data_IF_623995671914
#
_entry.id   IF_623995671914
#
_cell.length_a   1.000
_cell.length_b   1.000
_cell.length_c   1.000
_cell.angle_alpha   90.00
_cell.angle_beta   90.00
_cell.angle_gamma   90.00
#
_symmetry.space_group_name_H-M   'P 1'
#
loop_
_entity.id
_entity.type
_entity.pdbx_description
1 polymer ?
#
# COMPACT_ATOMS: atom_id res chain seq x y z
N UNK A 1 -23.30 76.71 -5.58
CA UNK A 1 -23.05 77.05 -4.11
C UNK A 1 -23.09 75.95 -2.78
N UNK A 2 -22.07 75.66 -2.48
CA UNK A 2 -20.70 76.62 -2.10
C UNK A 2 -21.33 76.51 -0.26
N UNK A 3 -20.62 76.36 0.89
CA UNK A 3 -19.26 76.21 1.17
C UNK A 3 -19.56 75.54 2.66
N UNK A 4 -18.43 73.99 2.97
CA UNK A 4 -16.90 74.37 3.38
C UNK A 4 -17.59 74.59 4.69
N UNK A 5 -17.32 73.60 5.61
CA UNK A 5 -16.41 73.97 7.37
C UNK A 5 -15.48 73.02 7.20
N UNK A 6 -14.24 73.22 7.17
CA UNK A 6 -13.05 72.63 7.76
C UNK A 6 -12.56 73.40 9.34
N UNK A 7 -12.14 71.97 9.77
CA UNK A 7 -11.28 72.52 10.71
C UNK A 7 -11.48 71.08 11.56
N UNK A 8 -10.15 70.27 11.83
CA UNK A 8 -8.73 70.50 12.00
C UNK A 8 -8.86 68.71 12.50
N UNK A 9 -7.75 68.01 11.83
CA UNK A 9 -6.66 67.93 12.09
C UNK A 9 -5.96 67.35 13.33
N UNK A 10 -5.34 66.06 13.05
CA UNK A 10 -4.14 65.41 13.47
C UNK A 10 -3.81 64.02 12.74
N UNK A 11 -2.75 63.87 11.85
CA UNK A 11 -2.34 63.27 11.61
C UNK A 11 -2.24 61.84 12.35
N UNK A 12 -2.61 60.34 12.01
CA UNK A 12 -1.98 59.63 12.01
C UNK A 12 -1.01 59.00 10.49
N UNK A 13 0.07 58.89 11.15
CA UNK A 13 1.08 57.87 9.90
C UNK A 13 0.45 56.71 10.69
N UNK A 14 0.53 55.92 9.69
CA UNK A 14 0.29 54.30 9.91
C UNK A 14 0.75 54.12 8.43
N UNK A 15 2.03 53.71 8.15
CA UNK A 15 2.33 52.89 7.34
C UNK A 15 2.11 51.81 6.86
N UNK A 16 1.55 51.64 5.44
CA UNK A 16 1.09 50.82 4.62
C UNK A 16 1.95 49.38 5.06
N UNK A 17 1.77 48.85 6.15
CA UNK A 17 2.82 47.34 6.02
C UNK A 17 1.70 46.48 4.95
N UNK A 18 2.37 46.38 3.68
CA UNK A 18 2.12 44.54 2.64
C UNK A 18 1.98 43.73 3.67
N UNK A 19 1.03 43.59 3.60
CA UNK A 19 0.90 41.99 4.48
C UNK A 19 1.40 40.89 3.10
N UNK A 20 2.11 40.48 2.75
CA UNK A 20 2.87 39.49 1.98
C UNK A 20 2.15 38.06 2.87
N UNK A 21 1.41 38.11 2.21
CA UNK A 21 0.48 36.23 2.66
C UNK A 21 1.90 35.59 2.64
N UNK A 22 2.52 35.14 3.52
CA UNK A 22 3.95 34.39 3.77
C UNK A 22 2.78 33.02 3.74
N UNK A 23 2.66 32.65 2.61
CA UNK A 23 2.03 30.95 2.02
C UNK A 23 3.49 29.80 2.45
N UNK A 24 3.25 29.32 4.02
CA UNK A 24 3.97 28.27 4.37
C UNK A 24 3.84 27.48 3.33
N UNK A 25 4.91 26.88 2.88
CA UNK A 25 4.86 25.81 2.12
C UNK A 25 4.68 24.32 3.05
N UNK A 26 3.04 23.73 3.26
CA UNK A 26 2.88 22.89 3.48
C UNK A 26 4.16 21.29 2.61
N UNK A 27 5.16 21.33 3.63
CA UNK A 27 5.96 20.64 3.60
C UNK A 27 5.06 19.28 3.52
N UNK A 28 4.42 18.35 2.74
CA UNK A 28 4.07 17.07 2.62
C UNK A 28 5.66 16.33 3.46
N UNK A 29 4.66 15.54 4.38
CA UNK A 29 5.99 14.86 5.15
C UNK A 29 6.85 13.87 3.74
N UNK A 30 7.64 14.04 3.58
CA UNK A 30 8.34 13.16 2.64
C UNK A 30 7.87 11.54 2.94
N UNK A 31 7.80 10.67 1.82
CA UNK A 31 7.85 9.46 1.89
C UNK A 31 8.60 8.95 2.79
N UNK A 32 8.38 8.30 4.15
CA UNK A 32 9.34 7.25 4.62
C UNK A 32 10.02 6.18 3.59
N UNK A 33 11.40 6.26 3.52
CA UNK A 33 11.94 5.32 2.65
C UNK A 33 12.30 5.77 1.48
N UNK A 34 13.09 6.14 1.19
CA UNK A 34 14.16 6.37 -0.02
C UNK A 34 15.23 5.24 0.22
N UNK A 35 14.57 4.17 0.60
CA UNK A 35 15.96 3.04 0.72
C UNK A 35 16.88 3.13 -1.20
N UNK A 36 18.24 3.55 -0.78
CA UNK A 36 18.64 3.27 -1.93
C UNK A 36 18.95 1.95 -2.13
N UNK A 37 18.07 1.65 -2.96
CA UNK A 37 17.64 0.10 -3.13
C UNK A 37 18.10 -0.59 -4.07
N UNK A 38 19.12 -1.53 -4.39
CA UNK A 38 19.92 -2.59 -4.86
C UNK A 38 18.70 -3.24 -5.76
N UNK A 39 18.62 -3.16 -6.83
CA UNK A 39 17.53 -3.74 -7.85
C UNK A 39 17.93 -5.18 -7.74
N UNK A 40 17.12 -5.86 -7.24
CA UNK A 40 17.18 -7.38 -7.58
C UNK A 40 17.25 -8.21 -8.61
N UNK A 41 17.37 -8.89 -8.46
CA UNK A 41 17.57 -9.89 -10.02
C UNK A 41 16.48 -11.76 -9.70
N UNK A 42 16.09 -11.95 -10.56
CA UNK A 42 15.50 -13.07 -11.07
C UNK A 42 16.58 -14.76 -10.37
N UNK A 43 18.02 -14.54 -11.07
CA UNK A 43 19.01 -14.84 -10.75
C UNK A 43 19.77 -15.04 -9.35
N UNK A 44 19.15 -13.75 -8.44
CA UNK A 44 19.15 -13.95 -7.10
C UNK A 44 18.84 -14.41 -6.33
N UNK A 45 17.41 -14.74 -6.67
CA UNK A 45 16.07 -15.34 -6.26
C UNK A 45 16.86 -17.33 -6.06
N UNK A 46 16.86 -17.66 -7.49
CA UNK A 46 17.37 -18.79 -7.61
C UNK A 46 18.80 -19.47 -6.48
N UNK A 47 19.98 -18.41 -6.77
CA UNK A 47 21.31 -18.22 -5.66
C UNK A 47 20.35 -18.46 -4.30
N UNK A 48 20.10 -17.85 -3.82
CA UNK A 48 19.50 -17.44 -2.62
C UNK A 48 18.55 -18.95 -2.24
N UNK A 49 17.81 -19.69 -3.23
CA UNK A 49 16.82 -20.57 -2.71
C UNK A 49 17.90 -21.80 -3.13
N UNK A 50 18.88 -21.96 -3.79
CA UNK A 50 20.03 -22.92 -3.67
C UNK A 50 20.67 -22.92 -2.56
N UNK A 51 20.97 -21.36 -1.90
CA UNK A 51 22.18 -21.58 -0.62
C UNK A 51 20.89 -21.81 0.65
N UNK A 52 19.86 -21.92 0.52
CA UNK A 52 19.49 -21.71 2.14
C UNK A 52 18.83 -20.32 2.91
N UNK A 53 18.97 -19.42 2.09
CA UNK A 53 18.92 -18.20 2.51
C UNK A 53 17.08 -17.48 2.15
N UNK A 54 16.70 -16.74 3.22
CA UNK A 54 15.58 -16.29 2.98
C UNK A 54 15.81 -14.74 1.96
N UNK A 55 15.01 -14.05 1.08
CA UNK A 55 15.37 -13.54 0.40
C UNK A 55 14.29 -12.37 1.04
N UNK A 56 14.47 -11.19 1.46
CA UNK A 56 13.49 -10.09 1.51
C UNK A 56 13.26 -9.06 -0.20
N UNK A 57 11.89 -8.34 -0.41
CA UNK A 57 12.05 -8.15 -1.33
C UNK A 57 10.95 -6.89 -0.45
N UNK A 58 11.09 -5.85 -0.87
CA UNK A 58 10.19 -4.55 -0.74
C UNK A 58 9.62 -3.88 -1.82
N UNK A 59 8.31 -3.23 -1.55
CA UNK A 59 8.00 -1.96 -2.84
C UNK A 59 8.81 -1.06 -2.48
N UNK A 60 9.20 -0.93 -4.00
CA UNK A 60 10.17 0.41 -4.19
C UNK A 60 9.21 1.72 -4.75
N UNK A 61 9.12 1.50 -5.64
CA UNK A 61 8.18 2.78 -6.57
C UNK A 61 7.23 1.85 -7.03
N UNK A 62 6.05 2.74 -6.47
CA UNK A 62 3.93 2.03 -6.99
C UNK A 62 4.64 2.86 -8.14
N UNK A 63 4.04 2.18 -9.50
CA UNK A 63 3.98 2.44 -10.69
C UNK A 63 2.06 2.98 -11.23
N UNK A 64 1.45 2.00 -10.25
CA UNK A 64 -0.49 2.24 -10.48
C UNK A 64 -0.77 1.13 -9.36
N UNK A 65 -1.87 1.77 -8.95
CA UNK A 65 -2.68 1.40 -7.75
C UNK A 65 -4.13 1.99 -8.31
N UNK A 66 -5.06 0.44 -8.28
CA UNK A 66 -6.32 0.82 -8.39
C UNK A 66 -7.30 -0.18 -7.50
N UNK A 67 -8.04 0.54 -6.84
CA UNK A 67 -9.10 -0.07 -5.93
C UNK A 67 -10.27 -0.47 -7.00
N UNK A 68 -10.35 -1.89 -7.40
CA UNK A 68 -11.11 -2.81 -8.34
C UNK A 68 -12.68 -2.85 -7.62
N UNK A 69 -12.43 -3.00 -6.13
CA UNK A 69 -13.80 -3.50 -5.54
C UNK A 69 -13.74 -2.64 -4.01
N UNK A 70 -14.56 -2.08 -3.54
CA UNK A 70 -14.66 -1.65 -2.38
C UNK A 70 -14.42 -0.10 -2.40
N UNK A 71 -14.42 0.81 -0.70
CA UNK A 71 -14.50 1.83 -1.16
C UNK A 71 -12.97 2.35 -1.26
N UNK A 72 -12.74 3.13 -2.41
CA UNK A 72 -11.51 3.93 -2.41
C UNK A 72 -10.76 4.44 -1.20
N UNK A 73 -9.61 3.92 -0.75
CA UNK A 73 -8.60 4.41 0.35
C UNK A 73 -7.66 4.38 0.95
N UNK A 74 -6.98 5.85 1.20
CA UNK A 74 -5.69 5.97 1.46
C UNK A 74 -4.60 4.91 1.46
N UNK A 75 -5.66 4.27 3.36
CA UNK A 75 -5.08 3.27 3.79
C UNK A 75 -4.24 2.33 2.75
N UNK A 76 -5.70 1.70 1.74
CA UNK A 76 -5.08 0.75 0.96
C UNK A 76 -4.27 0.85 0.01
N UNK A 77 -4.00 1.79 -0.32
CA UNK A 77 -2.67 2.28 -1.46
C UNK A 77 -1.69 2.05 -0.17
N UNK A 78 -1.42 3.08 1.17
CA UNK A 78 -0.42 2.69 2.05
C UNK A 78 -0.24 1.17 2.68
N UNK A 79 -1.08 0.27 2.35
CA UNK A 79 -1.10 -0.93 2.49
C UNK A 79 -0.11 -1.77 1.50
N UNK A 80 -0.52 -1.61 0.27
CA UNK A 80 0.59 -1.42 -1.21
C UNK A 80 1.85 -1.18 -0.54
N UNK A 81 1.93 -0.10 -0.22
CA UNK A 81 3.18 1.06 -0.53
C UNK A 81 4.41 0.07 0.76
N UNK A 82 3.73 -0.36 1.57
CA UNK A 82 4.34 -0.93 3.10
C UNK A 82 4.29 -2.42 2.77
N UNK A 83 4.19 -3.07 1.93
CA UNK A 83 4.38 -4.16 1.37
C UNK A 83 5.60 -5.02 1.65
N UNK A 84 5.90 -6.27 2.21
CA UNK A 84 6.80 -7.29 2.18
C UNK A 84 6.74 -8.42 1.99
N UNK A 85 7.51 -9.00 1.02
CA UNK A 85 7.22 -10.23 0.43
C UNK A 85 8.64 -11.03 1.10
N UNK A 86 8.62 -12.31 2.05
CA UNK A 86 9.83 -12.84 2.35
C UNK A 86 9.88 -14.51 1.19
N UNK A 87 10.66 -14.44 0.46
CA UNK A 87 10.96 -15.66 -0.11
C UNK A 87 11.70 -16.59 0.53
N UNK A 88 11.10 -17.79 0.73
CA UNK A 88 11.97 -19.23 1.35
C UNK A 88 12.49 -19.96 0.49
N UNK A 89 13.25 -20.72 0.43
CA UNK A 89 14.50 -21.66 -0.32
C UNK A 89 13.56 -23.10 -0.61
N UNK A 90 12.29 -22.96 0.31
CA UNK A 90 11.18 -24.44 -0.15
C UNK A 90 10.19 -24.01 -1.10
N UNK A 91 10.46 -22.45 -2.04
CA UNK A 91 9.59 -22.49 -2.52
C UNK A 91 8.19 -22.04 -1.84
N UNK A 92 8.04 -21.35 -1.12
CA UNK A 92 7.33 -20.79 0.03
C UNK A 92 7.29 -19.29 0.06
N UNK A 93 6.18 -18.84 -0.18
CA UNK A 93 6.91 -17.18 0.53
C UNK A 93 5.73 -16.93 1.74
N UNK A 94 5.93 -16.04 2.29
CA UNK A 94 5.21 -15.16 3.33
C UNK A 94 5.25 -13.53 2.65
N UNK A 95 3.66 -12.97 2.88
CA UNK A 95 3.56 -11.44 1.95
C UNK A 95 2.95 -11.20 3.77
N UNK A 96 3.22 -9.68 4.23
CA UNK A 96 3.22 -8.82 5.12
C UNK A 96 2.97 -7.64 5.00
N UNK A 97 1.98 -6.70 5.45
CA UNK A 97 1.91 -5.17 5.55
C UNK A 97 1.69 -4.45 6.53
N UNK A 98 1.58 -3.38 6.88
CA UNK A 98 0.52 -2.42 7.56
C UNK A 98 -0.48 -2.61 8.27
N UNK A 99 -0.85 -1.91 9.20
CA UNK A 99 -2.36 -2.11 9.52
C UNK A 99 -3.33 -3.45 8.72
N UNK A 100 -2.75 -4.61 9.40
CA UNK A 100 -3.86 -5.62 8.92
C UNK A 100 -3.86 -6.63 9.91
N UNK A 101 -4.98 -7.15 9.67
CA UNK A 101 -5.23 -8.46 10.91
C UNK A 101 -4.03 -9.43 11.31
N UNK A 102 -3.81 -10.01 12.43
CA UNK A 102 -2.47 -10.51 13.00
C UNK A 102 -2.94 -11.84 12.57
N UNK A 103 -4.13 -12.63 12.59
CA UNK A 103 -4.41 -14.06 12.64
C UNK A 103 -4.94 -13.93 11.17
N UNK A 104 -4.59 -13.24 10.11
CA UNK A 104 -5.19 -13.42 8.70
C UNK A 104 -3.50 -13.69 8.03
N UNK A 105 -2.61 -12.26 9.15
CA UNK A 105 -0.83 -12.37 8.11
C UNK A 105 -0.16 -12.42 9.14
N UNK A 106 1.17 -12.95 8.88
CA UNK A 106 1.28 -12.82 7.41
C UNK A 106 0.63 -13.73 6.08
N UNK A 107 0.53 -13.23 5.20
CA UNK A 107 0.01 -14.42 4.35
C UNK A 107 0.98 -15.32 3.82
N UNK A 108 0.54 -16.36 3.50
CA UNK A 108 1.60 -17.49 3.71
C UNK A 108 1.02 -18.31 2.40
N UNK A 109 2.20 -18.29 1.07
CA UNK A 109 1.88 -19.05 -0.17
C UNK A 109 3.20 -19.59 -0.73
N UNK A 110 2.96 -20.04 -2.26
CA UNK A 110 3.86 -20.85 -3.20
C UNK A 110 4.26 -19.65 -3.74
N UNK A 111 5.71 -19.80 -4.72
CA UNK A 111 5.93 -19.58 -5.30
C UNK A 111 6.59 -20.06 -6.61
N UNK A 112 7.04 -19.59 -7.99
CA UNK A 112 7.89 -20.07 -8.95
C UNK A 112 8.30 -19.48 -9.36
N UNK A 113 9.65 -19.89 -10.28
CA UNK A 113 10.68 -19.27 -10.96
C UNK A 113 10.84 -19.81 -12.20
N UNK A 114 10.52 -19.12 -13.14
CA UNK A 114 10.43 -19.39 -14.94
C UNK A 114 11.34 -18.16 -15.30
N UNK A 115 12.37 -18.51 -16.01
CA UNK A 115 13.37 -17.66 -16.09
C UNK A 115 13.58 -16.85 -15.74
N UNK A 116 13.27 -15.21 -16.26
CA UNK A 116 13.22 -13.88 -15.49
C UNK A 116 12.02 -13.37 -14.69
N UNK A 117 10.69 -14.71 -14.89
CA UNK A 117 9.36 -14.07 -13.84
C UNK A 117 9.47 -15.02 -12.70
N UNK A 118 8.87 -14.35 -11.82
CA UNK A 118 8.00 -15.40 -10.64
C UNK A 118 7.13 -14.93 -10.71
N UNK A 119 5.98 -16.06 -10.23
CA UNK A 119 4.25 -16.37 -10.33
C UNK A 119 4.49 -16.61 -8.47
N UNK A 120 3.30 -15.78 -8.43
CA UNK A 120 3.26 -16.51 -6.39
C UNK A 120 1.49 -16.31 -6.42
N UNK A 121 0.97 -17.51 -5.43
CA UNK A 121 -0.11 -17.17 -4.79
C UNK A 121 0.11 -17.48 -3.17
N UNK A 122 -1.00 -16.82 -2.49
CA UNK A 122 -1.36 -17.36 -1.82
C UNK A 122 -3.09 -16.87 -0.78
N UNK A 123 -3.13 -17.80 -0.14
CA UNK A 123 -4.23 -17.25 0.72
C UNK A 123 -4.45 -17.73 2.45
N UNK A 124 -5.36 -16.74 2.96
CA UNK A 124 -4.98 -16.82 4.26
C UNK A 124 -7.04 -16.39 4.71
N UNK A 125 -7.39 -17.52 5.89
CA UNK A 125 -8.77 -17.95 6.45
C UNK A 125 -8.51 -17.34 7.73
N UNK A 126 -9.68 -16.66 8.88
CA UNK A 126 -9.50 -16.64 10.09
C UNK A 126 -11.18 -16.90 10.05
N UNK A 127 -11.80 -17.47 11.15
CA UNK A 127 -13.00 -17.55 11.74
C UNK A 127 -12.64 -16.90 12.27
N UNK A 128 -14.19 -16.06 12.61
CA UNK A 128 -15.04 -15.14 13.78
C UNK A 128 -15.98 -15.38 13.78
N UNK A 129 -16.28 -16.45 15.28
CA UNK A 129 -17.59 -17.09 15.81
C UNK A 129 -18.29 -17.89 14.06
N UNK A 130 -19.46 -17.74 14.60
CA UNK A 130 -20.41 -17.95 12.71
C UNK A 130 -20.17 -17.46 11.67
N UNK A 131 -18.86 -16.68 11.69
CA UNK A 131 -18.75 -15.84 10.41
C UNK A 131 -16.94 -16.38 9.87
N UNK A 132 -16.88 -15.89 8.93
CA UNK A 132 -14.96 -16.05 8.20
C UNK A 132 -14.93 -14.78 7.41
N UNK A 133 -13.54 -14.56 7.62
CA UNK A 133 -12.54 -13.21 7.22
C UNK A 133 -11.26 -14.26 5.82
N UNK A 134 -11.76 -13.70 4.98
CA UNK A 134 -10.48 -14.47 4.13
C UNK A 134 -9.51 -13.17 3.59
N UNK A 135 -8.38 -13.81 2.53
CA UNK A 135 -7.49 -12.91 1.79
C UNK A 135 -7.22 -13.76 1.21
N UNK A 136 -6.52 -13.45 -0.12
CA UNK A 136 -6.27 -14.25 -1.73
C UNK A 136 -5.17 -13.34 -2.15
N UNK A 137 -4.29 -13.39 -3.24
CA UNK A 137 -3.44 -12.69 -3.43
C UNK A 137 -2.88 -13.97 -4.50
N UNK A 138 -2.39 -12.76 -5.93
CA UNK A 138 -1.97 -13.65 -6.85
C UNK A 138 -1.48 -12.54 -7.57
N UNK A 139 0.23 -12.51 -7.82
CA UNK A 139 1.55 -11.69 -7.95
C UNK A 139 2.44 -12.69 -8.45
N UNK A 140 3.03 -11.09 -9.29
CA UNK A 140 3.91 -11.91 -10.40
C UNK A 140 5.36 -10.90 -10.76
N UNK A 141 6.51 -11.17 -10.74
CA UNK A 141 7.44 -10.27 -10.78
C UNK A 141 8.60 -10.42 -11.83
N UNK A 142 8.07 -9.15 -12.88
CA UNK A 142 9.24 -9.54 -14.20
C UNK A 142 10.76 -8.86 -13.76
N UNK A 143 11.77 -9.20 -13.95
CA UNK A 143 12.82 -8.89 -13.63
C UNK A 143 13.64 -8.32 -15.17
N UNK A 144 13.13 -8.58 -16.19
CA UNK A 144 13.55 -8.58 -17.09
C UNK A 144 13.78 -7.07 -17.76
N UNK A 145 13.31 -5.77 -16.49
CA UNK A 145 13.55 -4.33 -16.28
C UNK A 145 14.85 -4.55 -14.75
N UNK A 146 15.55 -3.65 -14.77
CA UNK A 146 16.06 -3.08 -13.48
C UNK A 146 15.61 -1.58 -13.13
N UNK A 147 14.83 -1.49 -11.77
CA UNK A 147 14.25 -2.26 -11.54
C UNK A 147 13.25 -3.94 -11.56
N UNK A 148 13.21 -4.57 -11.03
CA UNK A 148 12.09 -5.75 -11.22
C UNK A 148 10.66 -4.60 -11.11
N UNK A 149 9.80 -5.16 -11.90
CA UNK A 149 8.32 -4.91 -11.51
C UNK A 149 7.38 -5.86 -11.17
N UNK A 150 6.84 -5.57 -10.26
CA UNK A 150 5.60 -7.08 -9.21
C UNK A 150 4.70 -6.20 -10.04
N UNK A 151 3.39 -6.83 -10.56
CA UNK A 151 2.04 -6.67 -10.47
C UNK A 151 1.38 -7.76 -9.35
N UNK A 152 0.47 -7.02 -8.42
CA UNK A 152 -0.37 -8.01 -7.73
C UNK A 152 -1.80 -7.70 -7.57
N UNK A 153 -2.44 -8.89 -7.39
CA UNK A 153 -3.95 -9.06 -7.27
C UNK A 153 -4.17 -9.26 -5.61
N UNK A 154 -5.00 -8.47 -5.18
CA UNK A 154 -4.80 -8.73 -3.67
C UNK A 154 -6.67 -8.51 -3.26
N UNK A 155 -7.01 -9.48 -2.92
CA UNK A 155 -8.06 -9.80 -2.27
C UNK A 155 -8.80 -9.77 -1.27
N UNK A 156 -9.77 -9.06 -0.54
CA UNK A 156 -9.81 -9.72 0.93
C UNK A 156 -11.62 -9.31 1.34
N UNK A 157 -11.81 -10.47 2.16
CA UNK A 157 -13.46 -10.27 2.33
C UNK A 157 -13.72 -10.58 3.43
N UNK A 158 -15.47 -10.76 4.16
CA UNK A 158 -15.83 -10.88 5.27
C UNK A 158 -17.25 -11.29 5.12
N UNK A 159 -17.23 -12.74 5.49
CA UNK A 159 -19.08 -13.10 5.07
C UNK A 159 -19.28 -13.46 6.67
N UNK A 160 -20.07 -12.07 7.06
CA UNK A 160 -21.36 -12.56 7.97
C UNK A 160 -22.33 -13.06 8.22
N UNK A 161 -22.73 -14.09 8.81
CA UNK A 161 -24.22 -15.08 8.71
C UNK A 161 -24.12 -15.27 10.65
N UNK A 162 -25.60 -14.85 10.39
CA UNK A 162 -26.78 -14.75 11.81
C UNK A 162 -28.16 -15.65 11.39
N UNK A 163 -27.87 -16.70 12.34
CA UNK A 163 -29.03 -17.43 12.56
C UNK A 163 -30.12 -16.45 13.34
N UNK A 164 -31.20 -15.85 13.07
CA UNK A 164 -31.98 -15.62 14.17
C UNK A 164 -33.75 -16.17 13.85
N UNK A 165 -34.11 -16.45 14.93
CA UNK A 165 -35.78 -17.75 14.79
C UNK A 165 -35.67 -18.59 13.69
N UNK A 166 -34.49 -19.11 13.24
CA UNK A 166 -34.29 -19.71 12.02
C UNK A 166 -34.36 -18.73 10.79
N UNK A 167 -34.47 -17.84 10.71
CA UNK A 167 -33.71 -17.12 9.50
C UNK A 167 -32.59 -16.83 9.69
N UNK A 168 -31.94 -16.99 8.25
CA UNK A 168 -30.04 -16.57 8.23
C UNK A 168 -30.16 -15.15 7.80
N UNK A 169 -29.65 -14.47 8.18
CA UNK A 169 -29.00 -12.93 8.11
C UNK A 169 -27.51 -13.05 7.58
N UNK A 170 -27.04 -12.24 6.81
CA UNK A 170 -25.99 -12.36 6.17
C UNK A 170 -25.53 -10.96 5.40
N UNK A 171 -24.23 -10.36 5.47
CA UNK A 171 -23.76 -9.27 4.77
C UNK A 171 -22.09 -10.02 4.51
N UNK A 172 -21.68 -9.19 3.09
CA UNK A 172 -20.27 -9.41 2.54
C UNK A 172 -19.47 -8.72 2.36
N UNK A 173 -18.06 -7.99 2.63
CA UNK A 173 -17.70 -6.91 2.78
C UNK A 173 -16.32 -7.41 1.96
N UNK A 174 -16.09 -6.64 0.70
CA UNK A 174 -15.58 -7.28 0.50
C UNK A 174 -14.24 -5.87 -0.41
N UNK A 175 -12.94 -6.34 -0.47
CA UNK A 175 -11.96 -5.55 -1.17
C UNK A 175 -11.35 -6.30 -2.52
N UNK A 176 -10.65 -5.26 -3.56
CA UNK A 176 -9.93 -5.91 -4.55
C UNK A 176 -9.02 -4.62 -5.10
N UNK A 177 -7.75 -4.96 -4.99
CA UNK A 177 -6.82 -4.28 -5.44
C UNK A 177 -5.72 -4.33 -6.49
N UNK A 178 -6.02 -3.86 -7.57
CA UNK A 178 -4.95 -4.52 -8.67
C UNK A 178 -3.93 -3.53 -8.38
N UNK A 179 -2.08 -3.50 -8.23
CA UNK A 179 -0.75 -2.53 -8.26
C UNK A 179 -0.31 -3.03 -8.93
N UNK A 180 1.07 -2.27 -9.65
CA UNK A 180 2.13 -2.57 -10.54
C UNK A 180 2.91 -1.45 -9.14
N UNK A 181 4.11 -2.14 -8.76
CA UNK A 181 5.52 -1.38 -8.49
C UNK A 181 6.65 -1.81 -8.63
N UNK A 182 7.93 -1.18 -8.55
CA UNK A 182 9.00 -1.80 -8.40
C UNK A 182 9.61 -2.56 -7.41
N UNK A 183 10.24 -3.42 -7.24
CA UNK A 183 11.08 -4.13 -6.19
C UNK A 183 12.14 -3.86 -5.83
N UNK A 184 12.61 -3.94 -4.69
CA UNK A 184 13.89 -3.43 -3.85
C UNK A 184 14.12 -4.47 -2.87
N UNK A 185 15.48 -4.96 -2.84
CA UNK A 185 15.95 -5.81 -1.85
C UNK A 185 15.65 -5.24 -0.43
N UNK A 186 15.14 -5.64 0.38
CA UNK A 186 14.74 -5.40 2.01
C UNK A 186 15.32 -5.16 2.84
#
# INVERSE_FOLDING_TARGET
>A
MGTEHLMGGRRFLVGAALLAGLSVPLVAPAPANAVTATAYRAEGLQAAARARAAVVLRVGRLLSFQQVKGTPSARAQARVANAVFTFFDNGTFAFTTTDVRTDLYPLRGRYQINGNRVSMTAHGSSAIGGSSAFTEMVASIDFSSRPGVMTLDWASGAGYGAVVNGTRFGTGASSQIHARFTVVQG
#
